data_IF_157592757365
#
_entry.id   IF_157592757365
#
_cell.length_a   1.000
_cell.length_b   1.000
_cell.length_c   1.000
_cell.angle_alpha   90.00
_cell.angle_beta   90.00
_cell.angle_gamma   90.00
#
_symmetry.space_group_name_H-M   'P 1'
#
loop_
_entity.id
_entity.type
_entity.pdbx_description
1 polymer ?
#
# COMPACT_ATOMS: atom_id res chain seq x y z
N UNK A 1 2.23 22.23 -11.11
CA UNK A 1 2.87 22.55 -9.98
C UNK A 1 3.90 21.57 -9.28
N UNK A 2 4.89 21.99 -8.27
CA UNK A 2 5.99 20.88 -7.90
C UNK A 2 5.13 20.25 -6.69
N UNK A 3 5.34 18.63 -6.96
CA UNK A 3 4.69 17.84 -5.57
C UNK A 3 5.97 18.21 -4.49
N UNK A 4 5.60 19.27 -3.79
CA UNK A 4 6.63 19.44 -2.64
C UNK A 4 5.44 18.63 -1.78
N UNK A 5 5.96 17.46 -0.71
CA UNK A 5 5.39 16.91 0.44
C UNK A 5 6.25 17.83 1.64
N UNK A 6 5.13 18.47 2.17
CA UNK A 6 5.75 19.88 3.52
C UNK A 6 6.04 18.54 4.41
N UNK A 7 7.65 18.78 4.90
CA UNK A 7 7.79 17.90 6.12
C UNK A 7 6.48 18.34 7.58
N UNK A 8 5.79 18.30 8.45
CA UNK A 8 5.46 18.21 9.37
C UNK A 8 6.12 18.68 10.32
N UNK A 9 6.25 19.06 11.49
CA UNK A 9 6.72 19.76 12.96
C UNK A 9 7.05 17.93 13.69
N UNK A 10 5.71 17.03 13.23
CA UNK A 10 5.69 15.52 13.49
C UNK A 10 6.93 14.79 13.47
N UNK A 11 6.91 14.80 11.67
CA UNK A 11 7.91 14.17 11.47
C UNK A 11 9.68 14.56 11.25
N UNK A 12 9.40 15.79 11.69
CA UNK A 12 10.84 16.46 11.82
C UNK A 12 11.12 15.96 13.52
N UNK A 13 10.19 16.07 14.01
CA UNK A 13 10.89 15.37 16.12
C UNK A 13 11.09 14.17 15.54
N UNK A 14 10.12 12.83 14.97
CA UNK A 14 10.15 11.32 14.95
C UNK A 14 11.96 11.54 14.06
N UNK A 15 12.20 12.39 13.20
CA UNK A 15 13.28 12.08 12.81
C UNK A 15 14.92 12.12 13.62
N UNK A 16 14.01 13.59 14.45
CA UNK A 16 15.62 14.11 15.37
C UNK A 16 15.57 13.16 16.74
N UNK A 17 14.34 12.45 17.37
CA UNK A 17 14.64 12.00 18.10
C UNK A 17 15.34 10.75 18.25
N UNK A 18 14.88 9.86 16.94
CA UNK A 18 15.34 8.66 16.19
C UNK A 18 16.93 9.12 15.88
N UNK A 19 17.04 9.65 15.20
CA UNK A 19 18.27 10.01 15.33
C UNK A 19 19.75 10.08 16.64
N UNK A 20 19.04 11.21 17.68
CA UNK A 20 19.26 11.61 19.12
C UNK A 20 19.93 10.23 19.87
N UNK A 21 18.89 9.42 19.67
CA UNK A 21 18.51 8.34 20.87
C UNK A 21 19.15 7.15 19.98
N UNK A 22 19.72 6.95 19.26
CA UNK A 22 20.74 5.84 18.00
C UNK A 22 19.73 4.69 17.98
N UNK A 23 18.42 4.47 17.84
CA UNK A 23 17.59 3.37 17.77
C UNK A 23 17.87 2.92 16.93
N UNK A 24 17.96 1.62 16.39
CA UNK A 24 17.38 0.80 15.40
C UNK A 24 16.16 0.86 15.50
N UNK A 25 15.11 1.17 14.63
CA UNK A 25 13.53 0.76 13.88
C UNK A 25 13.43 0.57 12.74
N UNK A 26 12.59 -0.65 12.65
CA UNK A 26 12.02 -1.55 11.85
C UNK A 26 11.57 -0.59 10.38
N UNK A 27 11.72 -1.43 9.64
CA UNK A 27 11.68 -0.58 8.52
C UNK A 27 11.61 1.25 8.18
N UNK A 28 12.67 1.64 9.33
CA UNK A 28 12.68 3.26 9.51
C UNK A 28 14.25 3.84 9.84
N UNK A 29 14.90 2.68 10.09
CA UNK A 29 16.30 3.44 10.79
C UNK A 29 17.02 2.35 11.09
N UNK A 30 18.46 2.43 10.60
CA UNK A 30 19.19 1.56 11.29
C UNK A 30 20.60 2.10 11.29
N UNK A 31 21.22 1.75 12.70
CA UNK A 31 22.58 1.99 13.60
C UNK A 31 23.39 1.29 12.36
N UNK A 32 23.80 1.52 11.45
CA UNK A 32 25.44 1.27 10.56
C UNK A 32 26.24 0.94 11.64
N UNK A 33 27.11 0.06 11.53
CA UNK A 33 28.69 0.31 11.76
C UNK A 33 29.58 0.23 11.32
N UNK A 34 30.76 0.61 11.79
CA UNK A 34 31.60 1.30 10.94
C UNK A 34 32.47 0.33 10.00
N UNK A 35 32.52 -0.96 10.27
CA UNK A 35 32.92 -2.10 9.66
C UNK A 35 32.05 -2.37 8.21
N UNK A 36 30.60 -2.04 8.65
CA UNK A 36 29.57 -2.32 7.59
C UNK A 36 29.32 -1.49 6.77
N UNK A 37 29.65 -0.23 6.97
CA UNK A 37 29.86 1.07 6.33
C UNK A 37 30.89 0.59 5.31
N UNK A 38 31.85 0.47 5.70
CA UNK A 38 32.97 -0.08 4.93
C UNK A 38 32.86 -0.89 3.68
N UNK A 39 32.29 -2.32 4.51
CA UNK A 39 31.43 -3.70 3.52
C UNK A 39 30.72 -3.11 2.44
N UNK A 40 30.48 -2.01 2.54
CA UNK A 40 29.65 -1.11 1.66
C UNK A 40 29.97 -0.12 0.83
N UNK A 41 31.16 -0.03 0.74
CA UNK A 41 31.98 0.87 0.01
C UNK A 41 31.90 2.52 0.39
N UNK A 42 31.38 2.45 1.62
CA UNK A 42 31.49 3.80 2.10
C UNK A 42 29.78 4.54 1.81
N UNK A 43 28.67 3.17 0.48
CA UNK A 43 27.74 3.97 -0.04
C UNK A 43 27.10 3.80 1.47
N UNK A 44 25.97 5.15 1.27
CA UNK A 44 25.30 5.28 2.59
C UNK A 44 23.76 5.77 2.19
N UNK A 45 23.67 5.06 0.29
CA UNK A 45 22.13 5.10 0.47
C UNK A 45 21.10 4.09 1.12
N UNK A 46 20.28 4.75 1.49
CA UNK A 46 19.22 3.88 2.38
C UNK A 46 18.82 2.66 2.52
N UNK A 47 18.32 2.33 1.78
CA UNK A 47 17.53 1.05 1.08
C UNK A 47 18.76 -0.11 0.43
N UNK A 48 20.62 0.33 1.07
CA UNK A 48 21.57 -1.02 1.57
C UNK A 48 21.11 -0.95 3.12
N UNK A 49 20.80 0.01 4.06
CA UNK A 49 20.80 0.04 5.49
C UNK A 49 19.35 -0.53 6.24
N UNK A 50 18.21 0.24 5.77
CA UNK A 50 17.01 -0.35 6.00
C UNK A 50 16.03 -0.68 4.96
N UNK A 51 16.21 -2.37 5.07
CA UNK A 51 14.44 -2.77 4.25
C UNK A 51 13.11 -1.58 4.42
N UNK A 52 13.09 -1.31 3.74
CA UNK A 52 11.45 -1.02 3.18
C UNK A 52 10.33 -1.30 2.73
N UNK A 53 10.73 -2.95 2.59
CA UNK A 53 10.04 -3.67 1.79
C UNK A 53 8.38 -4.11 2.94
N UNK A 54 7.25 -3.50 2.25
CA UNK A 54 6.49 -4.21 3.09
C UNK A 54 5.89 -5.42 2.26
N UNK A 55 5.68 -6.47 3.68
CA UNK A 55 5.20 -7.79 2.99
C UNK A 55 3.47 -7.39 2.53
N UNK A 56 3.27 -7.59 1.30
CA UNK A 56 1.82 -7.15 1.36
C UNK A 56 0.93 -8.33 1.78
N UNK A 57 -0.32 -7.94 1.82
CA UNK A 57 -0.83 -8.55 3.14
C UNK A 57 -1.58 -10.18 2.46
N UNK A 58 -1.60 -11.08 2.47
CA UNK A 58 -2.20 -12.67 1.93
C UNK A 58 -3.04 -11.87 1.65
N UNK A 59 -3.56 -12.23 0.07
CA UNK A 59 -4.97 -12.09 -0.25
C UNK A 59 -5.80 -13.45 -0.12
N UNK A 60 -6.99 -12.97 0.32
CA UNK A 60 -7.65 -14.66 0.68
C UNK A 60 -8.32 -14.93 -0.72
N UNK A 61 -7.16 -15.60 -1.74
CA UNK A 61 -8.14 -15.98 -2.86
C UNK A 61 -9.54 -17.02 -2.93
N UNK A 62 -10.27 -17.14 -1.22
CA UNK A 62 -11.45 -17.54 -1.32
C UNK A 62 -12.30 -16.68 -1.08
N UNK A 63 -11.99 -15.64 0.01
CA UNK A 63 -12.75 -14.90 -0.14
C UNK A 63 -13.20 -13.51 -1.16
N UNK A 64 -12.02 -13.34 -2.26
CA UNK A 64 -12.21 -13.01 -3.50
C UNK A 64 -13.02 -13.62 -4.07
N UNK A 65 -12.77 -14.85 -4.17
CA UNK A 65 -13.95 -15.77 -5.48
C UNK A 65 -15.40 -15.39 -4.62
N UNK A 66 -15.51 -15.94 -3.85
CA UNK A 66 -16.67 -15.25 -3.19
C UNK A 66 -17.06 -13.91 -3.42
N UNK A 67 -16.75 -13.03 -3.43
CA UNK A 67 -17.26 -12.06 -3.71
C UNK A 67 -17.67 -11.94 -5.00
N UNK A 68 -16.70 -12.16 -6.17
CA UNK A 68 -16.63 -12.29 -7.79
C UNK A 68 -17.88 -12.81 -8.20
N UNK A 69 -18.52 -13.84 -7.34
CA UNK A 69 -19.48 -14.89 -7.43
C UNK A 69 -21.08 -14.01 -6.94
N UNK A 70 -20.73 -13.35 -5.86
CA UNK A 70 -21.43 -12.35 -5.20
C UNK A 70 -22.09 -11.20 -6.52
N UNK A 71 -21.16 -10.73 -7.21
CA UNK A 71 -21.29 -9.64 -8.11
C UNK A 71 -21.75 -10.46 -9.17
N UNK A 72 -21.10 -11.33 -9.31
CA UNK A 72 -22.51 -12.07 -10.95
C UNK A 72 -23.80 -12.07 -10.85
N UNK A 73 -23.55 -12.66 -9.36
CA UNK A 73 -25.59 -12.29 -9.50
C UNK A 73 -26.05 -11.18 -8.90
N UNK A 74 -25.64 -10.37 -8.53
CA UNK A 74 -25.98 -8.98 -8.57
C UNK A 74 -26.48 -8.06 -9.91
N UNK A 75 -25.26 -8.72 -10.63
CA UNK A 75 -25.40 -8.06 -12.26
C UNK A 75 -26.52 -9.06 -12.79
N UNK A 76 -26.13 -10.34 -12.75
CA UNK A 76 -27.59 -10.64 -13.44
C UNK A 76 -28.67 -10.46 -12.70
N UNK A 77 -29.04 -10.15 -11.55
CA UNK A 77 -30.21 -9.64 -11.02
C UNK A 77 -30.51 -8.31 -11.83
N UNK A 78 -29.70 -7.23 -11.62
CA UNK A 78 -30.06 -5.80 -11.89
C UNK A 78 -30.49 -6.14 -13.44
N UNK A 79 -29.97 -7.07 -14.75
CA UNK A 79 -30.39 -7.01 -15.86
C UNK A 79 -31.19 -7.36 -15.96
N UNK A 80 -31.87 -8.60 -15.43
CA UNK A 80 -33.01 -8.82 -15.28
C UNK A 80 -34.13 -7.69 -14.98
N UNK A 81 -33.74 -7.23 -13.88
CA UNK A 81 -34.50 -5.16 -13.69
C UNK A 81 -34.76 -4.55 -15.10
N UNK A 82 -33.91 -4.39 -15.28
CA UNK A 82 -33.74 -3.74 -16.73
C UNK A 82 -34.47 -4.52 -17.64
N UNK A 83 -33.83 -5.27 -18.09
CA UNK A 83 -34.86 -6.37 -19.15
C UNK A 83 -36.14 -6.11 -19.22
N UNK A 84 -36.60 -6.58 -17.82
CA UNK A 84 -38.31 -6.17 -17.31
C UNK A 84 -38.57 -4.72 -17.69
N UNK A 85 -37.80 -3.56 -16.92
CA UNK A 85 -38.34 -2.46 -17.52
C UNK A 85 -38.36 -2.11 -19.30
N UNK A 86 -37.22 -2.25 -19.66
CA UNK A 86 -37.61 -2.14 -21.34
C UNK A 86 -38.71 -2.89 -22.01
N UNK A 87 -38.94 -3.94 -21.53
CA UNK A 87 -40.16 -4.46 -21.92
C UNK A 87 -41.26 -3.66 -21.65
N UNK A 88 -41.48 -2.90 -20.34
CA UNK A 88 -42.70 -2.02 -20.26
C UNK A 88 -42.61 -0.85 -21.20
N UNK A 89 -41.41 -0.65 -21.36
CA UNK A 89 -41.42 1.10 -22.48
C UNK A 89 -41.47 -0.05 -23.91
N UNK A 90 -41.56 -1.00 -23.83
CA UNK A 90 -41.88 -1.38 -25.58
C UNK A 90 -40.92 -1.80 -26.37
N UNK A 91 -39.51 -2.16 -25.57
CA UNK A 91 -38.85 -2.39 -26.21
C UNK A 91 -38.11 -3.82 -26.48
N UNK A 92 -38.21 -4.38 -27.38
CA UNK A 92 -38.18 -5.60 -27.28
C UNK A 92 -36.24 -5.91 -27.25
N UNK A 93 -35.91 -6.43 -26.49
CA UNK A 93 -34.77 -6.72 -25.83
C UNK A 93 -34.54 -8.04 -25.22
#
# INVERSE_FOLDING_TARGET
MKNQNKLTDENINKIIETYRNRVAVDKYAHVALLEEINQNEFNLNIPRYVDTFEEEEAIDLDEVIKLLEQDKQEIADLEAKINEQLKILGMNV
#
